data_IF_974257963223
#
_entry.id   IF_974257963223
#
_cell.length_a   1.000
_cell.length_b   1.000
_cell.length_c   1.000
_cell.angle_alpha   90.00
_cell.angle_beta   90.00
_cell.angle_gamma   90.00
#
_symmetry.space_group_name_H-M   'P 1'
#
loop_
_entity.id
_entity.type
_entity.pdbx_description
1 polymer ?
#
# COMPACT_ATOMS: atom_id res chain seq x y z
N UNK A 1 18.49 8.56 -3.28
CA UNK A 1 18.38 7.66 -2.07
C UNK A 1 18.78 8.75 -1.20
N UNK A 2 17.79 9.77 -0.38
CA UNK A 2 18.86 10.33 0.68
C UNK A 2 19.39 9.68 1.88
N UNK A 3 20.37 10.34 1.38
CA UNK A 3 21.80 10.07 2.87
C UNK A 3 21.87 10.88 3.95
N UNK A 4 21.62 10.25 5.35
CA UNK A 4 21.15 10.53 6.62
C UNK A 4 23.01 11.97 6.29
N UNK A 5 22.01 13.40 6.82
CA UNK A 5 22.51 14.79 6.68
C UNK A 5 22.51 15.41 5.44
N UNK A 6 21.29 15.18 4.51
CA UNK A 6 20.48 15.83 3.68
C UNK A 6 19.25 16.12 4.28
N UNK A 7 19.11 17.22 5.37
CA UNK A 7 18.09 17.55 6.06
C UNK A 7 17.56 18.79 5.55
N UNK A 8 18.02 19.36 4.75
CA UNK A 8 17.93 20.32 3.13
C UNK A 8 17.49 20.37 2.08
N UNK A 9 16.29 20.62 2.01
CA UNK A 9 15.61 20.36 0.73
C UNK A 9 16.62 20.41 -0.68
N UNK A 10 17.09 19.07 -0.96
CA UNK A 10 18.20 19.34 -2.37
C UNK A 10 17.90 19.22 -3.55
N UNK A 11 17.93 20.02 -4.71
CA UNK A 11 17.04 20.44 -6.04
C UNK A 11 18.46 20.09 -6.53
N UNK A 12 18.10 19.02 -7.72
CA UNK A 12 19.44 18.45 -8.63
C UNK A 12 19.10 17.83 -9.82
N UNK A 13 19.81 18.03 -10.90
CA UNK A 13 20.17 17.37 -12.57
C UNK A 13 21.00 16.10 -12.50
N UNK A 14 19.95 15.28 -12.94
CA UNK A 14 21.05 14.13 -13.79
C UNK A 14 20.68 13.80 -14.71
N UNK A 15 22.09 13.59 -15.47
CA UNK A 15 22.35 13.02 -16.48
C UNK A 15 22.70 11.91 -16.84
N UNK A 16 22.81 10.73 -17.89
CA UNK A 16 23.54 9.54 -17.76
C UNK A 16 23.37 8.71 -18.74
N UNK A 17 24.12 8.00 -18.88
CA UNK A 17 23.43 6.52 -20.27
C UNK A 17 23.90 5.39 -19.39
N UNK A 18 22.55 4.34 -19.75
CA UNK A 18 22.38 2.93 -19.17
C UNK A 18 22.96 1.99 -20.66
N UNK A 19 23.85 1.27 -20.23
CA UNK A 19 23.26 -0.20 -21.42
C UNK A 19 22.81 -1.05 -20.42
N UNK A 20 21.87 -1.36 -21.13
CA UNK A 20 20.87 -3.30 -21.05
C UNK A 20 21.39 -4.01 -21.55
N UNK A 21 21.62 -5.16 -21.09
CA UNK A 21 21.77 -6.17 -22.06
C UNK A 21 20.66 -7.97 -21.38
N UNK A 22 20.00 -8.02 -21.55
CA UNK A 22 18.94 -8.86 -21.54
C UNK A 22 19.20 -10.22 -22.09
N UNK A 23 19.25 -11.54 -21.19
CA UNK A 23 19.56 -12.80 -21.91
C UNK A 23 18.53 -14.03 -20.51
N UNK A 24 17.60 -14.89 -21.56
CA UNK A 24 17.10 -15.53 -20.60
C UNK A 24 16.16 -15.22 -19.31
N UNK A 25 15.50 -14.19 -19.83
CA UNK A 25 15.12 -13.36 -18.82
C UNK A 25 15.73 -13.15 -17.80
N UNK A 26 16.83 -12.47 -17.62
CA UNK A 26 17.47 -11.52 -16.80
C UNK A 26 18.26 -10.88 -17.50
N UNK A 27 18.15 -9.58 -16.50
CA UNK A 27 19.01 -7.88 -17.03
C UNK A 27 19.79 -7.78 -16.39
N UNK A 28 21.45 -7.52 -17.18
CA UNK A 28 22.06 -6.41 -16.30
C UNK A 28 22.19 -5.41 -16.75
N UNK A 29 22.38 -4.19 -16.14
CA UNK A 29 21.86 -2.90 -16.67
C UNK A 29 23.41 -2.27 -15.95
N UNK A 30 24.84 -1.55 -16.83
CA UNK A 30 25.33 -0.70 -16.09
C UNK A 30 25.27 0.37 -16.89
N UNK A 31 25.23 1.41 -15.70
CA UNK A 31 24.96 3.09 -15.91
C UNK A 31 26.43 3.84 -15.66
N UNK A 32 26.22 5.14 -16.25
CA UNK A 32 26.80 6.25 -16.05
C UNK A 32 26.22 7.47 -16.11
N UNK A 33 26.54 7.99 -14.75
CA UNK A 33 25.51 9.87 -14.49
C UNK A 33 26.62 10.67 -14.06
N UNK A 34 25.72 11.62 -14.35
CA UNK A 34 26.54 12.84 -13.36
C UNK A 34 25.40 13.52 -12.66
N UNK A 35 25.63 13.75 -11.52
CA UNK A 35 24.27 14.44 -10.77
C UNK A 35 25.08 15.75 -10.13
N UNK A 36 24.16 16.88 -10.63
CA UNK A 36 24.76 18.06 -9.58
C UNK A 36 23.11 18.33 -8.76
N UNK A 37 24.22 18.59 -7.62
CA UNK A 37 23.05 19.13 -6.69
C UNK A 37 23.73 20.29 -5.74
N UNK A 38 22.15 20.69 -5.31
CA UNK A 38 22.25 21.85 -3.91
C UNK A 38 21.64 22.04 -3.41
N UNK A 39 21.88 22.55 -2.34
CA UNK A 39 21.49 22.35 -0.74
C UNK A 39 20.89 24.28 -0.56
N UNK A 40 19.63 23.87 0.37
CA UNK A 40 19.32 25.07 0.65
C UNK A 40 20.24 26.12 1.44
N UNK A 41 20.62 25.45 1.81
CA UNK A 41 22.18 25.98 2.95
C UNK A 41 23.21 26.58 1.74
N UNK A 42 23.15 26.17 0.31
CA UNK A 42 24.32 26.78 -0.69
C UNK A 42 25.27 25.73 -0.90
N UNK A 43 25.62 24.30 -0.33
CA UNK A 43 25.85 23.52 -0.31
C UNK A 43 26.12 23.02 -1.92
N UNK A 44 27.11 22.83 -2.62
CA UNK A 44 26.87 22.36 -4.00
C UNK A 44 28.08 21.32 -4.07
N UNK A 45 27.22 19.76 -4.91
CA UNK A 45 28.20 18.67 -5.56
C UNK A 45 27.62 18.48 -6.72
N UNK A 46 28.82 18.00 -6.99
CA UNK A 46 28.75 17.66 -8.56
C UNK A 46 29.35 15.73 -8.58
N UNK A 47 29.15 15.14 -8.92
CA UNK A 47 29.21 13.67 -8.62
C UNK A 47 29.04 12.57 -10.04
N UNK A 48 30.15 12.18 -10.20
CA UNK A 48 30.02 10.96 -11.40
C UNK A 48 29.56 9.86 -10.88
N UNK A 49 28.35 8.79 -11.22
CA UNK A 49 28.21 7.77 -10.51
C UNK A 49 28.21 6.90 -11.76
N UNK A 50 29.07 5.37 -11.23
CA UNK A 50 28.90 4.45 -12.13
C UNK A 50 28.41 3.37 -11.41
N UNK A 51 27.03 2.68 -12.32
CA UNK A 51 26.32 1.94 -11.31
C UNK A 51 26.45 0.13 -11.96
N UNK A 52 26.36 -0.23 -11.35
CA UNK A 52 25.90 -2.10 -12.55
C UNK A 52 25.23 -2.77 -11.36
N UNK A 53 23.88 -3.38 -12.14
CA UNK A 53 22.82 -3.93 -11.47
C UNK A 53 22.47 -4.78 -11.82
N UNK A 54 22.29 -6.40 -11.69
CA UNK A 54 21.88 -7.68 -11.76
C UNK A 54 20.56 -8.43 -12.06
N UNK A 55 20.03 -9.39 -11.72
CA UNK A 55 19.21 -10.29 -11.72
C UNK A 55 20.15 -11.58 -11.40
N UNK A 56 20.78 -12.33 -10.51
CA UNK A 56 21.23 -13.56 -9.78
C UNK A 56 20.25 -14.49 -10.38
N UNK A 57 18.97 -14.32 -10.16
CA UNK A 57 18.16 -15.49 -10.69
C UNK A 57 17.00 -14.70 -10.37
N UNK A 58 15.57 -15.46 -10.70
CA UNK A 58 13.95 -14.78 -10.56
C UNK A 58 13.79 -14.57 -9.06
N UNK A 59 14.37 -14.17 -8.70
CA UNK A 59 14.39 -14.00 -6.39
C UNK A 59 15.36 -12.72 -6.39
N UNK A 60 16.69 -13.06 -6.88
CA UNK A 60 17.76 -12.13 -6.17
C UNK A 60 17.91 -11.27 -7.15
N UNK A 61 18.26 -10.01 -7.11
CA UNK A 61 19.00 -9.04 -7.30
C UNK A 61 20.00 -8.30 -7.11
N UNK A 62 21.40 -7.99 -7.13
CA UNK A 62 22.56 -7.22 -7.06
C UNK A 62 22.79 -5.75 -7.40
N UNK A 63 22.73 -4.92 -6.90
CA UNK A 63 23.46 -3.86 -7.17
C UNK A 63 24.69 -3.20 -6.45
N UNK A 64 25.48 -2.71 -7.33
CA UNK A 64 26.71 -2.22 -6.80
C UNK A 64 26.75 -0.64 -7.46
N UNK A 65 27.39 0.40 -6.97
CA UNK A 65 27.85 1.64 -7.55
C UNK A 65 28.73 2.12 -6.86
N UNK A 66 29.30 3.11 -7.35
CA UNK A 66 30.73 3.93 -7.33
C UNK A 66 30.64 5.02 -7.48
N UNK A 67 30.91 5.96 -6.86
CA UNK A 67 30.53 7.34 -6.48
C UNK A 67 31.25 8.63 -6.31
N UNK A 68 32.06 9.31 -7.10
CA UNK A 68 33.15 10.17 -7.28
C UNK A 68 32.50 11.43 -7.73
N UNK A 69 33.13 12.35 -6.59
CA UNK A 69 32.64 13.89 -6.81
C UNK A 69 33.34 14.97 -5.95
N UNK A 70 33.22 16.20 -6.38
CA UNK A 70 33.42 17.26 -5.16
C UNK A 70 32.39 17.63 -4.41
N UNK A 71 32.13 18.30 -3.51
CA UNK A 71 31.08 19.14 -2.51
C UNK A 71 32.13 19.93 -2.09
N UNK A 72 30.90 21.16 -2.72
CA UNK A 72 31.56 22.67 -2.25
C UNK A 72 31.11 23.03 -1.34
N UNK A 73 31.05 23.25 0.35
CA UNK A 73 30.42 23.19 1.37
C UNK A 73 30.33 25.11 1.58
N UNK A 74 28.97 25.49 2.37
CA UNK A 74 28.98 26.60 2.21
C UNK A 74 29.46 27.86 2.99
N UNK A 75 30.65 27.42 3.93
CA UNK A 75 31.45 27.84 4.55
C UNK A 75 32.86 28.48 3.98
N UNK A 76 32.88 27.52 2.59
CA UNK A 76 33.94 27.67 1.14
C UNK A 76 34.68 26.56 1.18
N UNK A 77 34.65 25.72 2.11
CA UNK A 77 35.66 24.95 2.39
C UNK A 77 35.30 23.72 1.06
N UNK A 78 36.22 22.66 0.79
CA UNK A 78 35.78 21.13 0.02
C UNK A 78 36.01 20.47 0.17
N UNK A 79 35.49 19.61 -0.66
CA UNK A 79 35.27 17.87 -0.43
C UNK A 79 35.28 17.08 -1.00
N UNK A 80 36.40 16.34 -1.50
CA UNK A 80 36.50 15.13 -2.81
C UNK A 80 35.51 13.89 -1.67
N UNK A 81 34.57 13.53 -2.55
CA UNK A 81 33.68 12.31 -2.02
C UNK A 81 33.61 11.27 -2.91
N UNK A 82 34.08 10.06 -2.34
CA UNK A 82 33.96 8.82 -2.41
C UNK A 82 33.10 8.13 -1.98
N UNK A 83 32.50 7.38 -2.85
CA UNK A 83 30.82 6.82 -2.11
C UNK A 83 30.90 5.10 -2.96
N UNK A 84 30.92 4.10 -2.36
CA UNK A 84 30.81 2.83 -2.59
C UNK A 84 29.65 2.26 -2.22
N UNK A 85 28.65 1.53 -2.20
CA UNK A 85 27.10 1.15 -2.30
C UNK A 85 27.35 -0.40 -3.06
N UNK A 86 26.75 -1.01 -1.87
CA UNK A 86 26.42 -2.52 -2.35
C UNK A 86 25.08 -2.69 -1.94
N UNK A 87 23.95 -3.23 -2.86
CA UNK A 87 22.94 -3.75 -2.80
C UNK A 87 22.39 -5.06 -3.04
N UNK A 88 21.65 -5.58 -2.32
CA UNK A 88 20.58 -7.12 -2.54
C UNK A 88 19.24 -7.05 -2.78
N UNK A 89 18.66 -7.10 -3.42
CA UNK A 89 17.04 -7.45 -3.58
C UNK A 89 16.75 -9.04 -3.66
N UNK A 90 15.75 -9.47 -2.55
CA UNK A 90 14.88 -10.36 -2.98
C UNK A 90 13.49 -10.39 -3.24
N UNK A 91 13.04 -10.82 -3.77
CA UNK A 91 11.67 -11.18 -4.09
C UNK A 91 10.79 -12.24 -4.14
N UNK A 92 10.14 -12.71 -3.78
CA UNK A 92 9.04 -14.12 -3.81
C UNK A 92 7.90 -13.83 -4.25
N UNK A 93 7.12 -14.05 -5.23
CA UNK A 93 5.59 -14.19 -5.19
C UNK A 93 5.21 -15.68 -5.26
N UNK A 94 3.95 -15.70 -4.62
CA UNK A 94 3.31 -17.19 -4.26
C UNK A 94 2.43 -17.55 -6.16
N UNK A 95 2.71 -18.41 -6.76
CA UNK A 95 1.97 -18.51 -7.34
C UNK A 95 0.64 -18.84 -7.53
N UNK A 96 0.17 -18.94 -6.61
CA UNK A 96 -1.22 -19.71 -6.33
C UNK A 96 -2.28 -18.33 -5.66
N UNK A 97 -1.66 -17.75 -4.60
CA UNK A 97 -2.27 -16.77 -4.00
C UNK A 97 -2.37 -15.26 -4.26
N UNK A 98 -0.71 -14.62 -4.89
CA UNK A 98 -0.24 -14.19 -5.77
C UNK A 98 0.75 -13.21 -4.95
N UNK A 99 0.75 -13.57 -3.33
CA UNK A 99 1.26 -12.64 -2.16
C UNK A 99 3.00 -12.67 -2.24
N UNK A 100 3.39 -11.79 -2.30
CA UNK A 100 4.47 -11.12 -2.07
C UNK A 100 5.60 -10.88 -1.57
N UNK A 101 6.88 -11.39 -0.70
CA UNK A 101 8.00 -11.18 0.18
C UNK A 101 8.67 -10.77 -0.65
N UNK A 102 9.11 -9.20 -0.39
CA UNK A 102 10.41 -8.63 -0.45
C UNK A 102 10.93 -8.14 0.39
N UNK A 103 12.41 -8.22 0.21
CA UNK A 103 13.71 -7.71 0.93
C UNK A 103 14.50 -6.58 0.24
N UNK A 104 14.65 -5.97 0.76
CA UNK A 104 15.93 -5.19 0.13
C UNK A 104 17.14 -4.71 1.33
N UNK A 105 18.52 -4.93 1.16
CA UNK A 105 19.36 -4.50 1.72
C UNK A 105 20.46 -4.15 1.28
N UNK A 106 21.51 -2.58 1.48
CA UNK A 106 21.88 -2.17 1.54
C UNK A 106 23.02 -1.97 2.38
N UNK A 107 24.24 -1.56 2.40
CA UNK A 107 25.30 -0.99 3.07
C UNK A 107 25.92 -0.03 1.98
N UNK A 108 26.49 1.22 2.93
CA UNK A 108 27.09 2.02 1.95
C UNK A 108 28.09 2.50 2.87
N UNK A 109 29.52 2.60 2.40
CA UNK A 109 31.02 3.72 2.69
C UNK A 109 30.72 4.31 1.95
N UNK A 110 31.11 5.70 2.98
CA UNK A 110 31.59 7.17 2.40
C UNK A 110 32.85 7.63 2.38
N UNK A 111 33.42 8.29 1.80
CA UNK A 111 35.28 9.20 2.21
C UNK A 111 34.86 10.55 2.28
N UNK A 112 35.29 11.06 2.30
CA UNK A 112 35.39 12.88 2.67
C UNK A 112 36.57 13.26 2.58
N UNK A 113 37.38 13.75 1.57
CA UNK A 113 38.82 13.83 1.95
C UNK A 113 38.47 15.72 1.95
N UNK A 114 38.82 16.38 3.39
CA UNK A 114 38.81 17.82 3.18
C UNK A 114 40.20 18.69 2.39
N UNK A 115 39.35 19.88 1.55
CA UNK A 115 40.38 20.91 1.35
C UNK A 115 40.14 22.30 1.28
N UNK A 116 40.75 23.37 1.50
CA UNK A 116 40.71 24.31 1.85
C UNK A 116 40.22 24.75 3.60
N UNK A 117 40.37 24.12 4.39
CA UNK A 117 40.23 23.42 5.75
C UNK A 117 38.99 22.73 6.21
N UNK A 118 38.44 21.91 5.35
CA UNK A 118 37.55 20.96 5.48
C UNK A 118 38.13 19.61 6.41
N UNK A 119 37.52 18.85 7.03
CA UNK A 119 37.92 18.17 7.19
C UNK A 119 38.12 16.25 6.55
N UNK A 120 38.63 15.66 6.74
CA UNK A 120 38.83 13.87 6.48
C UNK A 120 37.64 13.15 7.22
N UNK A 121 36.40 13.14 6.85
CA UNK A 121 35.09 12.31 7.28
C UNK A 121 34.73 10.86 6.58
N UNK A 122 34.40 9.61 7.24
CA UNK A 122 33.94 8.72 6.87
C UNK A 122 32.99 8.11 7.23
N UNK A 123 31.49 7.63 6.32
CA UNK A 123 30.67 7.31 7.05
C UNK A 123 30.10 6.24 6.74
N UNK A 124 29.27 5.70 7.45
CA UNK A 124 29.14 4.19 7.55
C UNK A 124 27.01 4.04 7.10
N UNK A 125 27.15 3.43 6.14
CA UNK A 125 25.21 3.23 6.18
C UNK A 125 24.77 1.73 6.10
N UNK A 126 24.08 1.27 7.16
CA UNK A 126 22.94 0.26 6.75
C UNK A 126 21.67 -0.04 6.61
N UNK A 127 21.19 -0.36 5.19
CA UNK A 127 19.54 -0.64 5.19
C UNK A 127 19.07 -1.22 4.58
N UNK A 128 17.83 -1.97 5.65
CA UNK A 128 17.24 -3.16 5.00
C UNK A 128 15.67 -2.39 5.18
N UNK A 129 15.17 -3.49 4.16
CA UNK A 129 13.47 -3.33 4.58
C UNK A 129 12.96 -4.07 3.67
N UNK A 130 11.76 -5.47 4.62
CA UNK A 130 11.57 -5.97 4.28
C UNK A 130 9.51 -6.24 4.52
N UNK A 131 8.75 -6.45 3.44
CA UNK A 131 7.84 -6.87 3.86
C UNK A 131 7.44 -7.96 2.96
N UNK A 132 6.05 -8.47 3.56
CA UNK A 132 4.89 -9.72 2.95
C UNK A 132 3.78 -10.41 3.78
N UNK A 133 3.23 -10.85 3.06
CA UNK A 133 2.46 -11.68 3.91
C UNK A 133 2.47 -12.95 4.42
N UNK A 134 1.98 -12.53 5.95
CA UNK A 134 2.05 -13.78 6.50
C UNK A 134 0.82 -14.63 6.50
N UNK A 135 -0.49 -14.05 6.81
CA UNK A 135 -1.78 -14.93 6.08
C UNK A 135 -2.35 -14.19 4.80
N UNK A 136 -3.38 -14.01 4.43
CA UNK A 136 -4.08 -13.37 3.07
C UNK A 136 -4.75 -12.42 3.40
N UNK A 137 -4.83 -12.10 4.58
CA UNK A 137 -5.07 -11.15 5.59
C UNK A 137 -4.34 -9.89 6.14
N UNK A 138 -2.95 -10.60 6.60
CA UNK A 138 -1.81 -10.25 7.44
C UNK A 138 -0.44 -9.76 6.48
N UNK A 139 -0.39 -8.48 6.12
CA UNK A 139 1.10 -8.11 5.72
C UNK A 139 1.62 -7.67 6.40
N UNK A 140 3.13 -7.97 7.39
CA UNK A 140 3.82 -6.91 7.89
C UNK A 140 4.74 -6.58 7.16
N UNK A 141 5.45 -5.23 7.49
CA UNK A 141 6.78 -5.01 7.02
C UNK A 141 7.84 -4.06 7.99
N UNK A 142 8.98 -4.39 7.63
CA UNK A 142 10.44 -3.61 8.69
C UNK A 142 11.14 -3.04 8.21
N UNK A 143 11.34 -2.01 8.63
CA UNK A 143 12.80 -0.88 7.90
C UNK A 143 13.62 -0.69 8.89
N UNK A 144 14.60 -0.75 8.87
CA UNK A 144 15.55 -0.52 9.61
C UNK A 144 17.00 0.16 8.91
N UNK A 145 16.89 1.44 9.52
CA UNK A 145 18.34 2.23 9.05
C UNK A 145 19.31 2.93 9.89
N UNK A 146 20.67 2.34 9.71
CA UNK A 146 21.63 3.31 10.56
C UNK A 146 22.64 3.27 9.90
N UNK A 147 23.15 5.05 10.35
CA UNK A 147 24.26 5.47 9.92
C UNK A 147 25.35 6.35 10.51
N UNK A 148 26.42 6.57 10.56
CA UNK A 148 27.03 6.85 11.67
C UNK A 148 28.28 7.95 10.92
N UNK A 149 28.44 8.66 11.23
CA UNK A 149 29.97 9.78 10.04
C UNK A 149 30.85 10.17 11.84
N UNK A 150 32.22 9.76 11.07
CA UNK A 150 33.07 10.16 11.66
C UNK A 150 33.86 10.86 11.28
N UNK A 151 34.27 12.03 12.23
CA UNK A 151 35.39 13.15 11.63
C UNK A 151 37.16 11.66 11.86
N UNK A 152 37.30 12.42 11.05
CA UNK A 152 38.95 11.42 11.49
C UNK A 152 39.79 12.31 11.55
N UNK A 153 39.54 13.42 10.83
CA UNK A 153 41.19 14.65 11.64
C UNK A 153 41.06 14.60 13.27
N UNK A 154 39.70 14.73 13.53
CA UNK A 154 40.20 14.81 15.36
C UNK A 154 39.45 13.51 15.98
N UNK A 155 38.86 12.23 15.21
CA UNK A 155 38.63 11.10 16.03
C UNK A 155 37.56 11.69 16.53
N UNK A 156 35.97 12.63 16.52
CA UNK A 156 35.03 12.65 16.90
C UNK A 156 33.87 11.55 16.00
N UNK A 157 32.88 11.39 16.78
CA UNK A 157 31.75 11.29 15.78
C UNK A 157 30.62 12.67 16.02
N UNK A 158 30.60 12.69 14.59
CA UNK A 158 29.65 14.13 14.19
C UNK A 158 28.23 13.49 14.05
N UNK A 159 28.04 12.62 13.55
CA UNK A 159 26.67 12.36 13.81
C UNK A 159 26.12 11.17 13.52
N UNK A 160 25.35 10.36 14.14
CA UNK A 160 24.07 9.22 14.35
C UNK A 160 23.21 9.33 13.59
N UNK A 161 22.66 8.22 13.12
CA UNK A 161 21.38 8.05 12.79
C UNK A 161 20.69 6.57 13.06
N UNK A 162 19.43 6.14 13.54
CA UNK A 162 19.11 4.87 14.04
C UNK A 162 17.49 5.09 13.39
N UNK A 163 17.23 4.55 12.49
CA UNK A 163 15.54 4.46 12.11
C UNK A 163 15.44 3.13 12.29
N UNK A 164 13.99 2.56 13.09
CA UNK A 164 13.62 0.77 13.22
C UNK A 164 12.50 1.63 13.05
N UNK A 165 11.71 0.82 12.15
CA UNK A 165 9.93 0.94 11.68
C UNK A 165 9.58 -0.55 11.74
N UNK A 166 8.47 -0.83 12.27
CA UNK A 166 7.58 -2.33 12.34
C UNK A 166 6.14 -1.51 12.05
N UNK A 167 5.71 -2.58 10.73
CA UNK A 167 4.41 -2.13 10.59
C UNK A 167 3.44 -3.08 10.12
N UNK A 168 2.38 -3.10 10.18
CA UNK A 168 1.46 -4.29 9.66
C UNK A 168 0.10 -3.48 8.63
N UNK A 169 -0.05 -4.17 8.13
CA UNK A 169 -1.34 -4.09 7.51
C UNK A 169 -2.40 -5.25 7.56
N UNK A 170 -3.39 -4.96 7.95
CA UNK A 170 -4.70 -6.26 8.13
C UNK A 170 -6.35 -5.91 7.40
N UNK A 171 -6.48 -6.70 6.42
CA UNK A 171 -7.27 -6.73 5.72
C UNK A 171 -8.14 -7.87 5.83
N UNK A 172 -9.49 -8.09 6.05
CA UNK A 172 -10.10 -9.66 6.14
C UNK A 172 -10.34 -9.72 4.69
N UNK A 173 -10.37 -11.02 4.21
CA UNK A 173 -10.39 -11.44 2.49
C UNK A 173 -12.10 -11.44 2.52
N UNK A 174 -12.70 -12.43 3.71
CA UNK A 174 -13.86 -12.54 3.77
C UNK A 174 -14.94 -11.32 4.01
N UNK A 175 -14.44 -10.37 4.86
CA UNK A 175 -15.05 -9.20 4.98
C UNK A 175 -14.22 -7.67 4.70
N UNK A 176 -14.56 -7.25 3.73
CA UNK A 176 -13.15 -6.20 2.97
C UNK A 176 -14.00 -4.85 3.38
N UNK A 177 -15.09 -5.12 4.40
CA UNK A 177 -15.42 -3.50 5.12
C UNK A 177 -14.57 -2.83 6.21
N UNK A 178 -13.42 -3.42 6.59
CA UNK A 178 -12.51 -3.19 7.71
C UNK A 178 -11.12 -3.15 7.08
N UNK A 179 -10.10 -1.92 7.12
CA UNK A 179 -9.24 -2.01 6.95
C UNK A 179 -8.41 -1.23 7.94
N UNK A 180 -7.02 -2.01 9.12
CA UNK A 180 -6.28 -1.77 9.89
C UNK A 180 -4.61 -1.87 9.35
N UNK A 181 -4.40 -0.53 9.95
CA UNK A 181 -2.98 -0.04 9.40
C UNK A 181 -2.37 0.10 11.07
N UNK A 182 -1.10 -0.58 11.35
CA UNK A 182 -0.44 -0.32 12.58
C UNK A 182 1.20 0.18 12.21
N UNK A 183 1.82 1.02 12.89
CA UNK A 183 2.90 1.19 12.67
C UNK A 183 3.72 1.79 14.24
N UNK A 184 4.73 1.15 14.36
CA UNK A 184 6.07 1.94 15.41
C UNK A 184 6.87 1.84 14.99
N UNK A 185 7.44 3.60 15.22
CA UNK A 185 8.64 3.79 14.60
C UNK A 185 9.40 4.26 16.04
N UNK A 186 10.87 3.61 15.88
CA UNK A 186 11.85 4.29 16.94
C UNK A 186 13.08 5.39 15.91
N UNK A 187 13.05 6.36 16.27
CA UNK A 187 13.85 7.42 15.51
C UNK A 187 15.62 7.61 16.65
N UNK A 188 16.27 7.30 16.42
CA UNK A 188 17.69 8.16 17.21
C UNK A 188 18.46 9.15 16.01
N UNK A 189 18.51 10.92 16.42
CA UNK A 189 19.36 11.50 15.33
C UNK A 189 20.32 12.08 16.71
N UNK A 190 21.37 11.92 16.25
CA UNK A 190 22.54 13.06 16.71
C UNK A 190 23.20 13.90 15.48
N UNK A 191 22.79 15.19 14.83
CA UNK A 191 23.53 15.57 14.34
C UNK A 191 24.37 16.53 14.34
N UNK A 192 25.67 17.49 14.38
CA UNK A 192 26.80 18.34 14.55
C UNK A 192 26.49 19.19 14.91
N UNK A 193 26.59 19.93 16.39
CA UNK A 193 26.20 20.92 17.05
C UNK A 193 26.02 22.41 16.41
N UNK A 194 26.28 22.59 15.12
CA UNK A 194 26.49 23.22 13.94
C UNK A 194 25.20 23.46 12.66
N UNK A 195 24.37 22.43 13.15
CA UNK A 195 23.20 22.66 12.09
C UNK A 195 22.39 23.88 12.61
N UNK A 196 22.15 25.09 11.74
CA UNK A 196 21.47 26.14 11.57
C UNK A 196 19.73 25.54 11.54
N UNK A 197 19.18 24.92 12.89
CA UNK A 197 18.14 24.75 13.65
C UNK A 197 18.04 25.53 14.99
N UNK A 198 16.99 26.49 14.54
CA UNK A 198 16.77 26.87 15.39
C UNK A 198 16.40 26.86 16.73
N UNK A 199 16.47 25.77 17.31
CA UNK A 199 16.27 24.91 18.09
C UNK A 199 17.53 24.43 18.81
N UNK A 200 19.09 23.92 18.09
CA UNK A 200 20.16 23.82 18.47
C UNK A 200 20.12 22.77 19.49
N UNK A 201 19.25 21.15 18.38
CA UNK A 201 19.27 20.29 19.15
C UNK A 201 20.00 19.30 18.85
N UNK A 202 20.90 18.95 19.36
CA UNK A 202 22.36 17.64 19.85
C UNK A 202 21.60 16.12 19.15
N UNK A 203 20.74 16.16 20.43
CA UNK A 203 20.45 14.91 19.92
C UNK A 203 18.68 14.48 20.31
N UNK A 204 18.27 13.33 19.52
CA UNK A 204 16.94 13.53 19.56
C UNK A 204 16.60 12.15 19.53
N UNK A 205 16.05 11.50 20.56
CA UNK A 205 15.00 9.63 20.48
C UNK A 205 13.89 9.94 20.64
N UNK A 206 13.21 9.47 19.46
CA UNK A 206 11.45 9.67 19.77
C UNK A 206 11.17 8.05 19.65
N UNK A 207 9.99 7.28 20.09
CA UNK A 207 9.36 6.64 19.99
C UNK A 207 7.72 7.20 19.16
N UNK A 208 7.42 6.20 18.18
CA UNK A 208 6.25 6.94 17.30
C UNK A 208 5.57 5.78 17.14
N UNK A 209 4.31 5.48 17.94
CA UNK A 209 3.13 4.15 17.86
C UNK A 209 1.91 5.24 17.01
N UNK A 210 1.87 4.73 15.72
CA UNK A 210 0.31 5.03 14.87
C UNK A 210 -0.30 3.70 14.44
N UNK A 211 -1.82 3.88 14.74
CA UNK A 211 -2.89 2.93 14.50
C UNK A 211 -3.79 3.95 13.25
N UNK A 212 -4.28 3.42 12.71
CA UNK A 212 -5.17 3.83 11.22
C UNK A 212 -6.26 2.25 10.89
N UNK A 213 -7.74 3.18 11.03
CA UNK A 213 -8.62 2.14 10.53
C UNK A 213 -9.76 2.73 9.96
N UNK A 214 -9.44 2.40 8.80
CA UNK A 214 -10.92 2.56 7.70
C UNK A 214 -11.60 1.45 7.65
N UNK A 215 -13.22 1.83 7.83
CA UNK A 215 -14.38 1.20 7.77
C UNK A 215 -15.43 1.90 6.78
N UNK A 216 -15.70 0.99 5.99
CA UNK A 216 -17.06 1.51 5.26
C UNK A 216 -18.16 1.27 5.85
N UNK A 217 -18.98 1.96 5.95
CA UNK A 217 -20.19 2.09 6.71
C UNK A 217 -21.46 1.46 6.08
N UNK A 218 -21.04 1.46 4.66
CA UNK A 218 -22.45 1.26 3.19
C UNK A 218 -21.31 1.72 2.33
N UNK A 219 -22.25 1.72 1.42
CA UNK A 219 -21.71 1.66 -0.32
C UNK A 219 -21.59 3.30 -0.75
N UNK A 220 -22.24 4.02 -0.01
CA UNK A 220 -21.79 5.68 0.49
C UNK A 220 -21.36 6.57 1.14
N UNK A 221 -20.59 5.94 1.98
CA UNK A 221 -20.13 6.64 3.37
C UNK A 221 -19.17 5.33 3.59
N UNK A 222 -17.83 5.70 3.93
CA UNK A 222 -16.61 5.19 4.49
C UNK A 222 -15.72 6.68 5.50
N UNK A 223 -16.00 6.02 6.68
CA UNK A 223 -14.94 6.61 7.86
C UNK A 223 -13.52 6.10 8.17
N UNK A 224 -12.63 6.83 8.20
CA UNK A 224 -11.49 6.70 8.81
C UNK A 224 -10.41 7.70 10.19
N UNK A 225 -10.17 6.61 10.84
CA UNK A 225 -10.08 7.05 12.23
C UNK A 225 -7.82 6.93 12.82
N UNK A 226 -7.51 7.62 12.61
CA UNK A 226 -5.84 7.50 13.01
C UNK A 226 -5.82 8.20 14.06
N UNK A 227 -4.70 7.51 14.91
CA UNK A 227 -4.63 7.71 16.23
C UNK A 227 -3.20 7.76 16.16
N UNK A 228 -2.12 8.72 17.00
CA UNK A 228 -1.25 8.58 16.73
C UNK A 228 -0.15 9.47 18.26
N UNK A 229 0.93 8.89 18.76
CA UNK A 229 1.26 9.54 19.64
C UNK A 229 2.88 9.26 19.57
N UNK A 230 3.85 10.65 19.73
CA UNK A 230 4.94 10.60 20.09
C UNK A 230 5.45 10.65 21.80
N UNK A 231 6.31 9.98 21.88
CA UNK A 231 7.06 10.38 23.24
C UNK A 231 8.71 10.59 22.75
N UNK A 232 9.35 11.88 22.57
CA UNK A 232 10.49 12.15 22.42
C UNK A 232 10.94 12.65 23.63
N UNK A 233 12.65 12.53 23.82
CA UNK A 233 13.57 13.08 23.95
C UNK A 233 14.73 14.10 23.58
N UNK A 234 14.90 15.14 23.43
CA UNK A 234 15.89 16.42 22.78
C UNK A 234 16.37 17.15 23.83
N UNK A 235 17.89 16.88 23.09
CA UNK A 235 18.71 17.10 24.23
C UNK A 235 19.38 19.11 23.39
N UNK A 236 19.30 20.22 23.83
CA UNK A 236 19.53 21.40 23.45
C UNK A 236 21.40 21.44 24.16
N UNK A 237 21.58 21.90 23.17
CA UNK A 237 23.22 22.32 24.08
C UNK A 237 23.14 23.69 24.93
N UNK A 238 23.84 22.82 26.04
CA UNK A 238 24.14 23.08 27.53
C UNK A 238 22.82 23.05 28.47
N UNK A 239 21.97 22.26 27.99
CA UNK A 239 20.69 21.58 28.70
C UNK A 239 21.07 20.07 28.68
N UNK A 240 20.12 19.00 29.49
CA UNK A 240 19.79 18.32 29.72
C UNK A 240 18.89 17.91 28.86
N UNK A 241 18.41 16.47 28.36
CA UNK A 241 17.46 15.95 27.98
C UNK A 241 15.97 16.42 28.35
N UNK A 242 15.01 16.86 27.85
CA UNK A 242 13.63 17.34 27.76
C UNK A 242 12.46 16.32 27.18
N UNK A 243 11.93 16.13 28.17
CA UNK A 243 10.44 14.63 27.55
C UNK A 243 9.57 15.30 27.09
N UNK A 244 9.16 15.34 25.73
CA UNK A 244 7.44 15.87 25.22
C UNK A 244 6.60 14.76 24.37
N UNK A 245 6.05 15.11 24.99
CA UNK A 245 4.53 14.39 24.68
C UNK A 245 3.83 15.11 23.27
N UNK A 246 3.53 14.00 22.07
CA UNK A 246 2.93 14.67 21.66
C UNK A 246 1.38 13.38 20.71
N UNK A 247 0.38 13.99 21.14
CA UNK A 247 -0.93 12.93 20.34
C UNK A 247 -1.68 13.74 19.25
N UNK A 248 -1.23 12.79 18.24
CA UNK A 248 -2.40 13.21 17.09
C UNK A 248 -3.53 12.28 16.83
N UNK A 249 -4.91 12.75 16.51
CA UNK A 249 -6.10 12.23 16.07
C UNK A 249 -6.68 13.23 14.79
N UNK A 250 -6.67 12.63 13.94
CA UNK A 250 -7.39 12.38 12.56
C UNK A 250 -8.93 11.86 12.44
N UNK A 251 -9.73 12.50 12.39
CA UNK A 251 -11.40 11.66 11.78
C UNK A 251 -11.51 11.88 10.44
N UNK A 252 -11.18 11.43 9.41
CA UNK A 252 -12.18 11.57 7.93
C UNK A 252 -13.21 11.14 8.18
N UNK A 253 -14.36 11.42 7.07
CA UNK A 253 -15.69 10.79 6.41
C UNK A 253 -15.56 10.93 5.04
N UNK A 254 -15.95 10.21 4.25
CA UNK A 254 -15.81 9.94 2.57
C UNK A 254 -17.42 10.19 2.02
N UNK A 255 -17.72 10.63 1.50
CA UNK A 255 -18.73 10.39 0.76
C UNK A 255 -18.66 9.92 -0.83
N UNK A 256 -19.11 8.96 -1.20
CA UNK A 256 -19.18 8.49 -2.49
C UNK A 256 -20.90 8.88 -2.83
N UNK A 257 -20.63 10.21 -3.82
CA UNK A 257 -21.94 10.57 -4.46
C UNK A 257 -22.60 9.64 -5.82
N UNK A 258 -21.57 8.88 -6.32
CA UNK A 258 -21.60 8.05 -7.33
C UNK A 258 -20.35 7.37 -7.85
N UNK A 259 -20.53 6.96 -8.79
CA UNK A 259 -19.20 5.47 -9.41
C UNK A 259 -18.04 6.73 -9.74
N UNK A 260 -17.88 7.76 -9.75
CA UNK A 260 -16.94 8.25 -10.50
C UNK A 260 -16.79 9.69 -9.08
N UNK A 261 -17.92 10.38 -8.65
CA UNK A 261 -16.93 11.69 -7.45
C UNK A 261 -17.36 10.90 -6.37
N UNK A 262 -16.48 11.26 -5.43
CA UNK A 262 -16.57 11.17 -3.76
C UNK A 262 -16.01 12.62 -3.36
N UNK A 263 -16.66 13.29 -2.03
CA UNK A 263 -16.20 13.89 -1.46
C UNK A 263 -15.72 13.86 -0.39
N UNK A 264 -14.72 14.09 0.76
CA UNK A 264 -14.14 13.91 1.98
C UNK A 264 -13.73 15.38 2.49
N UNK A 265 -14.27 15.05 4.20
CA UNK A 265 -13.52 16.13 5.27
C UNK A 265 -12.58 15.34 6.15
N UNK A 266 -12.48 15.99 6.53
CA UNK A 266 -11.22 15.50 7.23
C UNK A 266 -10.59 16.45 8.76
N UNK A 267 -10.61 16.23 10.12
CA UNK A 267 -10.97 16.97 11.12
C UNK A 267 -9.72 16.78 11.68
N UNK A 268 -8.33 16.82 12.16
CA UNK A 268 -7.39 16.92 13.11
C UNK A 268 -6.96 17.72 14.21
N UNK A 269 -6.79 16.90 15.02
CA UNK A 269 -6.32 17.51 16.28
C UNK A 269 -4.87 16.94 16.97
N UNK A 270 -3.95 17.92 16.94
CA UNK A 270 -2.57 17.67 17.87
C UNK A 270 -2.35 18.34 19.24
N UNK A 271 -2.02 17.19 20.31
CA UNK A 271 -1.88 17.84 21.73
C UNK A 271 -0.41 17.74 21.89
N UNK A 272 0.39 18.63 22.65
CA UNK A 272 1.80 18.97 23.22
C UNK A 272 1.42 18.55 24.66
N UNK A 273 1.54 17.69 25.23
CA UNK A 273 1.49 17.52 26.89
C UNK A 273 2.30 18.70 27.84
N UNK A 274 3.51 18.97 27.20
CA UNK A 274 4.61 19.55 28.09
C UNK A 274 3.90 21.02 27.78
N UNK A 275 3.97 21.27 26.22
CA UNK A 275 3.61 22.78 26.19
C UNK A 275 2.14 23.18 26.55
N UNK A 276 1.48 22.36 26.68
CA UNK A 276 -0.09 22.34 27.00
C UNK A 276 -1.01 23.01 25.69
N UNK A 277 -0.21 23.13 24.66
CA UNK A 277 -0.57 23.31 23.38
C UNK A 277 -1.54 22.46 22.66
N UNK A 278 -2.46 22.86 22.04
CA UNK A 278 -3.72 21.79 21.33
C UNK A 278 -3.77 22.75 20.28
N UNK A 279 -3.85 22.05 18.79
CA UNK A 279 -4.05 22.46 17.79
C UNK A 279 -4.94 21.53 16.96
N UNK A 280 -5.67 22.30 16.06
CA UNK A 280 -7.06 21.56 15.14
C UNK A 280 -6.75 22.07 13.64
N UNK A 281 -7.22 21.21 12.78
CA UNK A 281 -6.73 21.27 11.64
C UNK A 281 -8.06 21.37 10.97
N UNK A 282 -8.40 21.32 9.94
CA UNK A 282 -9.21 21.05 8.92
C UNK A 282 -8.98 20.86 7.41
N UNK A 283 -9.04 19.80 6.36
CA UNK A 283 -9.24 19.50 5.13
C UNK A 283 -10.25 19.03 4.21
N UNK A 284 -10.65 19.52 3.08
CA UNK A 284 -11.44 19.17 2.79
C UNK A 284 -11.00 18.88 1.36
N UNK A 285 -12.03 17.96 0.14
CA UNK A 285 -11.29 17.38 -0.85
C UNK A 285 -12.50 16.79 -1.29
N UNK A 286 -12.46 17.36 -2.78
CA UNK A 286 -13.33 16.24 -4.05
C UNK A 286 -12.72 15.50 -4.94
N UNK A 287 -12.81 14.60 -5.41
CA UNK A 287 -12.14 13.66 -5.99
C UNK A 287 -13.01 12.74 -7.03
N UNK A 288 -12.29 12.45 -8.55
CA UNK A 288 -12.82 11.93 -9.28
C UNK A 288 -12.12 11.21 -9.91
N UNK A 289 -12.99 9.26 -9.94
CA UNK A 289 -12.77 8.79 -10.75
C UNK A 289 -11.89 8.76 -12.62
N UNK A 290 -10.93 8.12 -13.03
CA UNK A 290 -10.57 8.57 -14.30
C UNK A 290 -10.38 7.12 -14.72
N UNK A 291 -11.68 6.62 -15.00
CA UNK A 291 -12.01 5.06 -15.33
C UNK A 291 -11.67 3.97 -14.12
N UNK A 292 -11.35 2.64 -14.68
CA UNK A 292 -10.96 2.12 -13.81
C UNK A 292 -9.31 1.83 -12.68
N UNK A 293 -8.36 2.97 -13.62
CA UNK A 293 -7.29 2.55 -12.80
C UNK A 293 -6.87 3.82 -12.36
N UNK A 294 -7.55 5.07 -12.30
CA UNK A 294 -7.03 6.64 -11.59
C UNK A 294 -7.91 7.45 -11.12
N UNK A 295 -7.84 7.93 -10.49
CA UNK A 295 -8.53 8.78 -9.34
C UNK A 295 -7.49 10.02 -9.08
N UNK A 296 -8.42 11.54 -9.28
CA UNK A 296 -7.97 12.41 -9.41
C UNK A 296 -8.53 13.31 -8.58
N UNK A 297 -7.86 14.06 -7.41
CA UNK A 297 -8.42 14.52 -6.06
C UNK A 297 -7.76 16.18 -6.41
N UNK A 298 -8.97 17.09 -5.98
CA UNK A 298 -8.51 18.38 -5.94
C UNK A 298 -8.89 18.77 -4.06
N UNK A 299 -8.08 19.61 -3.19
CA UNK A 299 -8.61 19.99 -1.87
C UNK A 299 -7.57 21.02 -2.00
N UNK A 300 -8.27 21.57 -0.26
CA UNK A 300 -7.46 22.25 0.53
C UNK A 300 -7.39 21.76 1.95
N UNK A 301 -6.24 22.15 2.08
CA UNK A 301 -5.53 21.69 3.73
C UNK A 301 -5.13 23.29 4.70
N UNK A 302 -6.23 23.37 5.74
CA UNK A 302 -6.17 24.53 6.06
C UNK A 302 -5.31 24.37 7.63
N UNK A 303 -4.43 23.16 7.82
CA UNK A 303 -4.07 22.73 9.04
C UNK A 303 -2.19 23.41 9.04
N UNK A 304 -2.26 23.60 10.05
CA UNK A 304 -1.00 24.44 9.95
C UNK A 304 -0.18 23.62 10.55
N UNK A 305 0.22 22.06 10.64
CA UNK A 305 0.73 21.27 10.76
C UNK A 305 0.77 19.97 10.33
N UNK A 306 1.96 18.85 10.81
CA UNK A 306 1.97 17.71 10.16
C UNK A 306 0.94 16.50 10.64
N UNK A 307 0.95 15.60 9.58
CA UNK A 307 -0.04 14.48 9.92
C UNK A 307 1.09 13.27 10.19
N UNK A 308 2.48 13.10 10.26
CA UNK A 308 3.29 12.30 10.17
C UNK A 308 3.97 13.09 11.49
N UNK A 309 4.09 12.10 12.60
CA UNK A 309 4.90 12.20 14.22
C UNK A 309 6.46 12.38 13.91
N UNK A 310 6.66 11.39 12.97
CA UNK A 310 8.27 11.34 12.41
C UNK A 310 9.02 12.41 11.33
N UNK A 311 8.06 13.51 11.10
CA UNK A 311 7.86 15.05 10.45
C UNK A 311 7.90 15.97 11.28
N UNK A 312 8.08 16.44 11.71
CA UNK A 312 7.79 17.85 12.49
C UNK A 312 7.65 19.19 11.53
N UNK A 313 7.25 19.21 10.36
CA UNK A 313 7.37 20.19 9.77
C UNK A 313 5.82 20.78 9.87
N UNK A 314 5.70 22.50 9.54
CA UNK A 314 4.59 23.25 9.82
C UNK A 314 3.93 23.96 8.86
N UNK A 315 4.60 23.42 7.24
CA UNK A 315 4.25 24.04 6.06
C UNK A 315 2.84 23.74 5.66
N UNK A 316 2.12 22.64 6.42
CA UNK A 316 1.36 22.19 5.74
C UNK A 316 -0.17 22.32 4.51
N UNK A 317 -0.21 23.80 4.61
CA UNK A 317 -1.19 24.75 4.46
C UNK A 317 -1.39 25.10 2.77
N UNK A 318 -2.76 24.78 2.52
CA UNK A 318 -2.67 25.31 1.09
C UNK A 318 -3.58 24.35 0.10
N UNK A 319 -3.89 24.64 -0.99
CA UNK A 319 -4.57 23.58 -1.83
C UNK A 319 -3.67 22.93 -2.61
N UNK A 320 -4.11 21.53 -2.94
CA UNK A 320 -3.81 20.55 -3.14
C UNK A 320 -4.44 19.77 -4.74
N UNK A 321 -3.28 18.80 -5.26
CA UNK A 321 -4.06 17.86 -6.09
C UNK A 321 -3.03 16.46 -5.97
N UNK A 322 -4.13 15.49 -5.61
CA UNK A 322 -3.55 14.39 -5.63
C UNK A 322 -3.88 13.13 -6.68
N UNK A 323 -3.21 12.63 -6.94
CA UNK A 323 -3.44 11.36 -8.18
C UNK A 323 -3.05 10.40 -7.38
N UNK A 324 -3.89 9.08 -7.75
CA UNK A 324 -4.02 7.74 -7.40
C UNK A 324 -4.13 7.09 -8.47
N UNK A 325 -2.76 6.03 -8.48
CA UNK A 325 -3.54 4.96 -9.73
C UNK A 325 -2.94 3.70 -9.35
N UNK A 326 -3.91 2.95 -9.90
CA UNK A 326 -4.12 1.06 -9.40
C UNK A 326 -3.15 0.76 -10.50
N UNK A 327 -1.90 0.05 -10.30
CA UNK A 327 -1.14 -0.69 -11.02
C UNK A 327 -1.47 -2.43 -10.58
N UNK A 328 -2.10 -2.74 -11.62
CA UNK A 328 -2.09 -4.63 -11.09
C UNK A 328 -0.80 -4.97 -12.26
N UNK A 329 0.05 -5.68 -11.42
CA UNK A 329 1.19 -6.61 -11.86
C UNK A 329 0.55 -8.25 -11.62
N UNK A 330 -0.17 -8.18 -12.42
CA UNK A 330 -1.07 -9.45 -12.71
C UNK A 330 -0.84 -10.32 -14.19
N UNK A 331 -0.14 -10.94 -14.78
CA UNK A 331 -0.31 -11.34 -15.69
C UNK A 331 -1.83 -11.40 -16.66
N UNK A 332 -2.41 -11.01 -17.82
CA UNK A 332 -3.90 -11.53 -17.81
C UNK A 332 -4.52 -12.64 -17.78
N UNK A 333 -3.08 -13.73 -17.68
CA UNK A 333 -3.72 -15.42 -17.36
C UNK A 333 -3.72 -15.22 -15.68
N UNK A 334 -2.85 -14.45 -15.10
CA UNK A 334 -2.89 -14.36 -13.50
C UNK A 334 -4.36 -13.76 -13.14
N UNK A 335 -4.69 -12.60 -13.72
CA UNK A 335 -6.16 -11.72 -13.36
C UNK A 335 -7.15 -12.91 -13.49
N UNK A 336 -7.71 -13.51 -15.39
CA UNK A 336 -8.46 -14.58 -15.27
C UNK A 336 -8.84 -15.22 -13.89
N UNK A 337 -7.66 -16.30 -13.86
CA UNK A 337 -7.59 -17.06 -12.56
C UNK A 337 -7.77 -16.47 -10.71
N UNK A 338 -7.58 -15.42 -10.91
CA UNK A 338 -7.85 -14.93 -9.66
C UNK A 338 -9.24 -14.66 -9.53
N UNK A 339 -10.03 -14.08 -10.94
CA UNK A 339 -10.91 -13.59 -10.95
C UNK A 339 -11.87 -14.81 -10.83
N UNK A 340 -11.75 -16.04 -11.62
CA UNK A 340 -12.14 -17.50 -11.90
C UNK A 340 -12.02 -17.86 -10.22
N UNK A 341 -11.50 -17.96 -9.36
CA UNK A 341 -11.18 -18.42 -8.12
C UNK A 341 -12.38 -17.64 -7.08
N UNK A 342 -12.17 -15.96 -7.30
CA UNK A 342 -13.47 -15.34 -7.03
C UNK A 342 -14.32 -15.54 -7.11
N UNK A 343 -14.58 -15.73 -8.07
CA UNK A 343 -16.01 -15.86 -8.60
C UNK A 343 -16.55 -17.16 -7.90
N UNK A 344 -15.62 -18.23 -8.19
CA UNK A 344 -16.18 -19.33 -7.84
C UNK A 344 -16.97 -19.32 -6.37
N UNK A 345 -15.74 -19.24 -5.20
CA UNK A 345 -16.25 -18.88 -4.31
C UNK A 345 -17.30 -17.53 -3.70
N UNK A 346 -17.64 -16.86 -4.26
CA UNK A 346 -18.98 -15.92 -4.89
C UNK A 346 -20.30 -16.73 -5.13
N UNK A 347 -20.01 -17.14 -6.08
CA UNK A 347 -21.15 -18.26 -6.66
C UNK A 347 -21.57 -19.03 -5.36
N UNK A 348 -20.43 -19.74 -4.68
CA UNK A 348 -20.99 -20.80 -3.46
C UNK A 348 -21.61 -20.15 -2.27
N UNK A 349 -21.41 -19.04 -2.37
CA UNK A 349 -21.37 -18.47 -1.24
C UNK A 349 -22.93 -18.19 -1.52
N UNK A 350 -23.53 -17.46 -2.59
CA UNK A 350 -24.53 -17.02 -3.23
C UNK A 350 -25.92 -18.21 -3.42
N UNK A 351 -25.07 -19.54 -4.14
CA UNK A 351 -25.87 -20.80 -4.50
C UNK A 351 -26.45 -20.87 -2.65
N UNK A 352 -25.15 -20.85 -1.86
CA UNK A 352 -26.04 -21.41 -0.43
C UNK A 352 -27.12 -20.60 0.40
N UNK A 353 -26.83 -19.17 -0.06
CA UNK A 353 -28.17 -18.18 0.71
C UNK A 353 -28.82 -18.57 -0.33
N UNK A 354 -29.53 -19.12 -1.71
CA UNK A 354 -30.28 -19.45 -2.41
C UNK A 354 -30.73 -20.33 -1.85
N UNK A 355 -29.90 -22.05 -1.60
CA UNK A 355 -30.85 -22.65 -1.42
C UNK A 355 -31.40 -22.40 0.11
N UNK A 356 -31.12 -22.02 1.10
CA UNK A 356 -31.27 -21.57 2.36
C UNK A 356 -32.36 -21.13 2.36
N UNK A 357 -32.53 -19.43 1.03
CA UNK A 357 -34.07 -18.64 1.11
C UNK A 357 -35.02 -20.12 0.99
N UNK A 358 -34.28 -20.68 0.35
CA UNK A 358 -35.92 -22.48 -0.68
C UNK A 358 -36.22 -22.78 0.81
N UNK A 359 -35.09 -23.63 1.69
CA UNK A 359 -35.30 -24.17 2.71
C UNK A 359 -35.98 -23.39 4.05
N UNK A 360 -36.19 -22.57 3.85
CA UNK A 360 -37.07 -21.23 5.20
C UNK A 360 -38.07 -21.03 4.93
N UNK A 361 -38.85 -21.44 3.26
CA UNK A 361 -39.92 -21.08 3.15
C UNK A 361 -40.95 -21.98 3.76
N UNK A 362 -41.62 -22.15 4.37
CA UNK A 362 -42.95 -22.86 4.93
C UNK A 362 -43.84 -23.57 4.09
N UNK A 363 -43.61 -23.32 2.61
CA UNK A 363 -44.41 -24.35 1.97
C UNK A 363 -43.75 -24.56 0.24
N UNK A 364 -42.21 -24.63 0.88
CA UNK A 364 -41.32 -24.98 -0.32
C UNK A 364 -41.70 -26.38 -0.57
N UNK A 365 -42.36 -26.93 -1.62
CA UNK A 365 -42.25 -28.42 -1.78
C UNK A 365 -41.00 -28.88 -1.60
N UNK A 366 -39.94 -28.46 -1.99
CA UNK A 366 -38.44 -29.22 -1.83
C UNK A 366 -38.77 -29.57 -0.45
N UNK A 367 -38.37 -28.57 0.35
CA UNK A 367 -38.68 -28.80 1.83
C UNK A 367 -39.53 -29.93 2.56
N UNK A 368 -41.00 -30.25 1.92
CA UNK A 368 -41.86 -30.95 2.25
C UNK A 368 -41.11 -32.37 2.08
N UNK A 369 -40.54 -32.53 0.78
CA UNK A 369 -40.26 -33.65 0.34
C UNK A 369 -39.30 -33.94 1.22
N UNK A 370 -37.94 -33.23 1.66
CA UNK A 370 -36.84 -33.55 2.21
C UNK A 370 -37.03 -34.07 3.82
N UNK A 371 -38.30 -33.64 4.51
CA UNK A 371 -38.84 -33.24 5.67
C UNK A 371 -39.38 -35.06 5.33
N UNK A 372 -40.54 -35.43 3.99
CA UNK A 372 -40.85 -36.97 4.30
C UNK A 372 -39.53 -37.47 3.85
N UNK A 373 -38.66 -37.70 3.35
CA UNK A 373 -37.76 -38.33 3.53
C UNK A 373 -36.93 -38.49 4.86
N UNK A 374 -36.79 -37.33 5.60
CA UNK A 374 -36.21 -37.66 6.89
C UNK A 374 -36.93 -38.50 8.08
N UNK A 375 -38.08 -38.06 7.72
CA UNK A 375 -39.24 -39.04 8.67
C UNK A 375 -39.26 -40.13 8.29
N UNK A 376 -39.22 -41.04 6.99
CA UNK A 376 -38.83 -42.08 6.66
C UNK A 376 -38.03 -42.40 7.29
N UNK A 377 -36.69 -42.03 7.34
CA UNK A 377 -35.55 -42.46 7.28
C UNK A 377 -35.26 -42.90 9.12
N UNK A 378 -36.09 -41.82 9.90
CA UNK A 378 -36.15 -41.92 11.68
C UNK A 378 -36.81 -43.25 11.46
N UNK A 379 -38.52 -43.61 11.12
CA UNK A 379 -38.99 -44.90 10.84
C UNK A 379 -38.78 -45.93 10.96
N UNK A 380 -37.50 -45.90 9.74
CA UNK A 380 -36.50 -47.43 9.37
C UNK A 380 -35.13 -47.47 10.48
N UNK A 381 -35.41 -46.54 11.02
CA UNK A 381 -34.13 -46.53 11.98
C UNK A 381 -34.62 -46.97 13.20
N UNK A 382 -36.28 -46.60 13.90
CA UNK A 382 -36.24 -47.12 14.59
C UNK A 382 -37.05 -48.69 14.41
N UNK A 383 -37.16 -48.74 13.69
CA UNK A 383 -37.40 -50.63 13.32
C UNK A 383 -36.21 -51.57 13.64
N UNK A 384 -34.88 -50.77 13.72
CA UNK A 384 -33.81 -51.13 13.49
C UNK A 384 -33.39 -51.68 12.17
N UNK A 385 -34.08 -51.19 11.29
CA UNK A 385 -32.84 -51.36 9.97
C UNK A 385 -31.59 -50.36 9.18
N UNK A 386 -30.71 -50.73 10.09
CA UNK A 386 -29.65 -49.26 10.18
C UNK A 386 -29.01 -48.97 8.95
N UNK A 387 -29.03 -49.56 7.90
CA UNK A 387 -28.30 -49.40 6.56
C UNK A 387 -29.54 -49.05 5.80
N UNK A 388 -30.63 -49.40 5.96
CA UNK A 388 -31.62 -48.87 4.56
C UNK A 388 -32.15 -47.55 5.41
N UNK A 389 -31.62 -47.17 6.57
CA UNK A 389 -32.10 -45.56 7.31
C UNK A 389 -31.37 -44.81 6.48
N UNK A 390 -29.90 -45.07 6.74
CA UNK A 390 -28.56 -44.92 6.14
C UNK A 390 -28.61 -44.68 4.70
N UNK A 391 -28.96 -45.25 3.89
CA UNK A 391 -29.73 -45.32 2.75
C UNK A 391 -30.09 -44.12 1.81
N UNK A 392 -31.44 -43.80 2.95
CA UNK A 392 -32.56 -42.92 2.91
C UNK A 392 -31.86 -40.98 3.26
N UNK A 393 -30.72 -41.39 4.37
CA UNK A 393 -30.10 -40.09 4.47
C UNK A 393 -29.37 -39.79 3.97
N UNK A 394 -28.39 -40.46 2.96
CA UNK A 394 -27.60 -40.41 1.99
C UNK A 394 -28.35 -40.14 1.07
N UNK A 395 -29.46 -39.92 0.32
CA UNK A 395 -30.48 -39.51 -0.54
C UNK A 395 -30.25 -38.22 -0.40
N UNK A 396 -31.11 -38.04 1.06
CA UNK A 396 -31.20 -36.56 1.28
C UNK A 396 -30.00 -35.60 1.32
N UNK A 397 -28.82 -36.09 1.59
CA UNK A 397 -27.31 -34.88 1.42
C UNK A 397 -27.63 -34.95 0.35
N UNK A 398 -27.46 -36.11 -0.93
CA UNK A 398 -27.41 -35.70 -2.26
C UNK A 398 -28.69 -34.80 -2.90
N UNK A 399 -29.54 -35.26 -2.17
CA UNK A 399 -30.35 -33.77 -3.04
C UNK A 399 -30.31 -32.80 -2.63
N UNK A 400 -29.87 -32.36 -1.34
CA UNK A 400 -29.39 -31.22 -1.03
C UNK A 400 -27.81 -30.22 -1.74
N UNK A 401 -26.98 -31.83 -2.04
CA UNK A 401 -25.71 -31.04 -2.73
C UNK A 401 -26.34 -31.22 -3.90
N UNK A 402 -27.23 -31.56 -4.60
CA UNK A 402 -27.62 -31.16 -6.52
C UNK A 402 -28.58 -29.78 -6.27
N UNK A 403 -29.06 -29.67 -5.09
CA UNK A 403 -29.81 -27.79 -4.90
C UNK A 403 -28.80 -27.02 -5.16
N UNK A 404 -27.48 -27.77 -4.34
CA UNK A 404 -27.07 -26.89 -4.56
C UNK A 404 -25.80 -26.23 -5.87
N UNK A 405 -25.97 -27.69 -6.93
CA UNK A 405 -24.82 -27.20 -7.75
C UNK A 405 -25.88 -26.81 -8.92
N UNK A 406 -27.20 -26.69 -8.94
CA UNK A 406 -27.95 -26.50 -9.65
C UNK A 406 -28.45 -24.56 -9.59
N UNK A 407 -28.43 -24.30 -8.15
CA UNK A 407 -28.37 -22.81 -7.75
C UNK A 407 -27.17 -22.75 -8.31
N UNK A 408 -25.73 -23.04 -8.20
CA UNK A 408 -24.85 -22.73 -8.77
C UNK A 408 -24.69 -22.22 -9.85
N UNK A 409 -25.21 -23.22 -11.38
CA UNK A 409 -25.46 -23.40 -12.37
C UNK A 409 -26.45 -22.18 -13.04
N UNK A 410 -27.26 -22.11 -11.98
CA UNK A 410 -28.46 -20.52 -12.35
C UNK A 410 -27.61 -19.42 -12.21
N UNK A 411 -26.56 -19.22 -11.27
CA UNK A 411 -26.54 -18.45 -11.11
C UNK A 411 -24.95 -17.63 -11.67
N UNK A 412 -24.19 -19.27 -12.25
CA UNK A 412 -22.71 -18.58 -13.39
C UNK A 412 -23.91 -18.45 -14.76
N UNK A 413 -24.97 -18.67 -15.05
CA UNK A 413 -25.53 -18.54 -16.09
C UNK A 413 -26.11 -17.34 -16.33
N UNK A 414 -26.43 -16.47 -15.15
CA UNK A 414 -26.90 -15.37 -14.84
C UNK A 414 -25.67 -14.37 -15.25
N UNK A 415 -24.83 -14.69 -14.52
CA UNK A 415 -23.27 -13.73 -14.23
C UNK A 415 -22.99 -13.81 -15.86
N UNK A 416 -23.29 -15.07 -16.74
CA UNK A 416 -22.56 -15.20 -18.28
C UNK A 416 -23.40 -14.27 -19.44
N UNK A 417 -25.40 -14.50 -18.93
CA UNK A 417 -25.49 -13.34 -19.08
C UNK A 417 -25.59 -11.62 -19.21
N UNK A 418 -25.20 -11.52 -17.97
CA UNK A 418 -24.79 -9.87 -17.64
C UNK A 418 -23.84 -9.67 -18.33
N UNK A 419 -22.49 -9.98 -18.33
CA UNK A 419 -21.49 -10.16 -18.71
C UNK A 419 -22.23 -9.81 -20.91
N UNK A 420 -22.74 -10.56 -21.32
CA UNK A 420 -22.90 -10.62 -22.66
C UNK A 420 -23.54 -9.55 -23.28
N UNK A 421 -24.77 -8.82 -22.15
CA UNK A 421 -25.22 -8.01 -21.86
C UNK A 421 -24.42 -6.74 -21.97
N UNK A 422 -23.82 -6.33 -21.28
CA UNK A 422 -22.40 -5.27 -20.88
C UNK A 422 -21.29 -5.45 -21.94
N UNK A 423 -21.23 -6.43 -22.86
CA UNK A 423 -20.32 -6.28 -24.02
C UNK A 423 -21.12 -5.42 -25.55
N UNK A 424 -22.55 -5.80 -25.09
CA UNK A 424 -23.70 -5.71 -26.28
C UNK A 424 -23.71 -4.22 -26.13
N UNK A 425 -23.67 -3.60 -24.76
CA UNK A 425 -24.42 -2.58 -24.85
C UNK A 425 -22.65 -1.54 -25.20
N UNK A 426 -21.47 -1.89 -24.82
CA UNK A 426 -20.08 -1.37 -24.84
C UNK A 426 -20.35 -1.10 -26.39
N UNK A 427 -20.99 -2.01 -27.16
CA UNK A 427 -20.65 -2.24 -28.78
C UNK A 427 -22.16 -1.23 -29.29
N UNK A 428 -23.02 -0.96 -28.75
CA UNK A 428 -23.69 -0.03 -29.14
C UNK A 428 -24.16 0.94 -28.57
N UNK A 429 -22.69 1.49 -27.76
CA UNK A 429 -22.07 2.69 -27.61
C UNK A 429 -20.99 3.59 -28.57
N UNK A 430 -20.20 2.24 -28.81
CA UNK A 430 -19.09 2.32 -29.90
C UNK A 430 -20.37 2.92 -31.72
N UNK A 431 -21.05 2.34 -31.94
CA UNK A 431 -21.74 2.24 -33.15
C UNK A 431 -22.33 3.93 -32.78
N UNK A 432 -23.42 4.22 -31.71
CA UNK A 432 -23.56 5.44 -31.19
C UNK A 432 -22.78 6.78 -31.70
N UNK A 433 -21.27 6.50 -31.23
CA UNK A 433 -20.50 7.53 -31.22
C UNK A 433 -19.65 7.84 -32.70
N UNK A 434 -20.16 6.64 -33.25
CA UNK A 434 -19.34 6.67 -34.72
C UNK A 434 -20.97 6.87 -35.70
N UNK A 435 -21.88 7.76 -35.16
CA UNK A 435 -23.18 7.90 -35.79
C UNK A 435 -23.80 6.89 -36.60
N UNK A 436 -23.85 5.75 -36.17
CA UNK A 436 -24.25 4.46 -36.98
C UNK A 436 -25.52 4.27 -35.72
N UNK A 437 -26.06 4.94 -35.60
CA UNK A 437 -27.88 4.83 -34.74
C UNK A 437 -28.54 3.89 -34.80
N UNK A 438 -28.62 3.38 -36.52
CA UNK A 438 -29.69 2.23 -36.80
C UNK A 438 -29.14 0.86 -36.15
N UNK A 439 -27.92 0.81 -36.17
CA UNK A 439 -26.78 -0.21 -35.77
C UNK A 439 -26.79 -0.57 -33.89
N UNK A 440 -26.56 1.23 -33.03
CA UNK A 440 -26.75 0.81 -31.83
C UNK A 440 -28.01 0.55 -31.38
N UNK A 441 -29.24 1.31 -31.75
CA UNK A 441 -30.21 0.41 -31.64
C UNK A 441 -30.96 -0.19 -31.94
N UNK A 442 -30.53 -1.55 -32.90
CA UNK A 442 -30.74 -2.69 -32.88
C UNK A 442 -30.30 -3.45 -31.77
N UNK A 443 -28.94 -3.27 -31.51
CA UNK A 443 -28.20 -3.83 -30.20
C UNK A 443 -28.93 -3.74 -28.74
N UNK A 444 -29.40 -2.41 -29.06
CA UNK A 444 -30.47 -1.83 -27.38
C UNK A 444 -31.58 -2.79 -27.57
N UNK A 445 -32.64 -2.69 -28.33
CA UNK A 445 -33.47 -3.38 -28.59
C UNK A 445 -33.40 -5.30 -28.11
N UNK A 446 -32.26 -5.45 -29.03
CA UNK A 446 -32.12 -6.65 -28.28
C UNK A 446 -31.25 -7.28 -26.90
N UNK A 447 -30.94 -5.93 -26.56
CA UNK A 447 -30.29 -6.20 -25.00
C UNK A 447 -31.95 -6.48 -24.24
N UNK A 448 -33.15 -5.36 -24.62
CA UNK A 448 -34.11 -5.66 -23.81
C UNK A 448 -35.22 -6.68 -23.91
N UNK A 449 -34.90 -7.54 -25.11
CA UNK A 449 -35.12 -8.63 -25.24
C UNK A 449 -34.75 -9.83 -24.20
N UNK A 450 -33.62 -9.90 -24.47
CA UNK A 450 -32.42 -10.66 -24.06
C UNK A 450 -32.63 -10.41 -22.07
N UNK A 451 -33.33 -9.29 -21.72
CA UNK A 451 -33.17 -8.79 -20.18
C UNK A 451 -34.82 -9.11 -19.94
N UNK A 452 -36.01 -9.15 -20.54
CA UNK A 452 -37.16 -9.92 -20.02
C UNK A 452 -37.51 -11.23 -20.16
N UNK A 453 -36.33 -12.02 -20.75
CA UNK A 453 -36.16 -13.82 -21.02
C UNK A 453 -35.98 -14.54 -19.26
N UNK A 454 -37.10 -15.20 -18.70
CA UNK A 454 -36.38 -15.41 -17.37
C UNK A 454 -35.39 -16.45 -17.68
N UNK A 455 -34.37 -17.33 -16.91
CA UNK A 455 -33.25 -18.18 -17.25
C UNK A 455 -33.47 -19.61 -17.44
N UNK A 456 -34.90 -19.78 -16.53
CA UNK A 456 -35.13 -21.27 -16.47
C UNK A 456 -36.50 -21.14 -16.30
N UNK A 457 -37.11 -22.30 -17.46
CA UNK A 457 -38.62 -22.41 -17.71
C UNK A 457 -38.46 -23.40 -16.49
#
# INVERSE_FOLDING_TARGET
TKTFGETAEESFTQSGYSLIREKDGKTLTGSLSRKYSETEVGDVSRTNIFGLTGDIDDRWAVDGSYQAGDVQNHDGTRTKRDVFALGVGYAKKDEETGDTLTSSTKIELRRDQGANGGDDKRQYLAYNATEGYVTPDLKIMTKIEVSATENISNGTTEAEHREVMIGFGYRPVLHDRLNLLGRYTYLESQGPAEQEDTAMVEEERAHVLSGEAVFDINEHWQFAEKLAIRIAEEKVAGFNFTKTRTWLMIHRLNYKIDRDWSIGGEFRTLSVVEAKDIKRGLLIEASRNLGDFSQLGLGYNFTTFSDDLTDLDYSSQGPFVRMTGKLYDRTPEERERARQRWLDEKIRGWAWVMVNEELLKKDSPVLQELNEHFIMAQEVYDKGEIEESRKIYKDIVIAGQMMFEEASAYIRGAISKEEKLKEMKVLADQYFKNGQYEKAKKILEKILEETNEPMLE
#
